data_IF_434088221684
#
_entry.id   IF_434088221684
#
_cell.length_a   1.000
_cell.length_b   1.000
_cell.length_c   1.000
_cell.angle_alpha   90.00
_cell.angle_beta   90.00
_cell.angle_gamma   90.00
#
_symmetry.space_group_name_H-M   'P 1'
#
loop_
_entity.id
_entity.type
_entity.pdbx_description
1 polymer ?
#
# COMPACT_ATOMS: atom_id res chain seq x y z
N UNK A 1 -1.84 12.07 8.13
CA UNK A 1 -0.41 12.47 7.63
C UNK A 1 -0.63 13.02 5.72
N UNK A 2 0.23 13.87 5.93
CA UNK A 2 -0.13 14.08 4.18
C UNK A 2 0.81 13.71 3.37
N UNK A 3 0.79 13.32 2.23
CA UNK A 3 1.73 13.04 0.96
C UNK A 3 3.12 13.01 1.30
N UNK A 4 3.58 14.16 1.46
CA UNK A 4 5.04 14.33 1.42
C UNK A 4 5.44 13.08 2.96
N UNK A 5 4.73 13.99 3.95
CA UNK A 5 4.86 12.75 4.75
C UNK A 5 5.09 11.28 4.89
N UNK A 6 4.08 11.17 4.56
CA UNK A 6 3.86 9.97 3.62
C UNK A 6 5.18 8.67 2.68
N UNK A 7 5.49 9.35 2.13
CA UNK A 7 6.75 9.31 0.97
C UNK A 7 7.95 9.09 2.00
N UNK A 8 7.86 10.00 2.98
CA UNK A 8 9.13 10.13 4.27
C UNK A 8 9.40 8.50 4.70
N UNK A 9 7.66 8.34 5.52
CA UNK A 9 7.75 7.18 6.28
C UNK A 9 7.79 5.56 4.86
N UNK A 10 7.42 5.52 3.79
CA UNK A 10 8.01 4.68 2.70
C UNK A 10 9.38 4.59 2.45
N UNK A 11 10.03 5.30 2.14
CA UNK A 11 11.50 5.24 2.05
C UNK A 11 12.00 4.87 3.31
N UNK A 12 11.92 5.29 4.45
CA UNK A 12 12.00 4.42 5.64
C UNK A 12 11.96 3.47 5.51
N UNK A 13 11.20 2.66 4.89
CA UNK A 13 10.03 1.47 5.21
C UNK A 13 10.54 0.66 4.14
N UNK A 14 11.32 0.79 3.48
CA UNK A 14 11.20 0.20 2.18
C UNK A 14 12.72 -1.16 2.19
N UNK A 15 12.64 -1.27 3.05
CA UNK A 15 13.75 -2.90 3.44
C UNK A 15 12.71 -3.55 3.79
N UNK A 16 11.43 -3.61 3.97
CA UNK A 16 10.20 -4.58 3.98
C UNK A 16 10.05 -5.08 3.20
N UNK A 17 10.39 -4.17 1.78
CA UNK A 17 10.31 -5.17 0.22
C UNK A 17 11.00 -6.42 0.11
N UNK A 18 10.63 -7.35 -0.67
CA UNK A 18 10.80 -8.51 -0.68
C UNK A 18 11.02 -9.15 0.49
N UNK A 19 10.54 -9.17 2.00
CA UNK A 19 10.38 -9.84 3.03
C UNK A 19 8.81 -10.60 2.98
N UNK A 20 8.87 -12.19 3.15
CA UNK A 20 7.59 -12.74 3.19
C UNK A 20 7.22 -12.70 4.67
N UNK A 21 5.72 -12.92 4.33
CA UNK A 21 4.93 -12.49 5.83
C UNK A 21 3.92 -13.96 5.43
N UNK A 22 3.58 -14.45 6.13
CA UNK A 22 2.34 -15.83 6.02
C UNK A 22 2.43 -16.28 4.81
N UNK A 23 3.56 -16.69 4.13
CA UNK A 23 4.19 -17.22 2.98
C UNK A 23 3.73 -16.23 1.61
N UNK A 24 3.58 -14.76 1.54
CA UNK A 24 3.54 -13.99 1.12
C UNK A 24 4.05 -12.97 0.85
N UNK A 25 5.09 -12.63 -0.17
CA UNK A 25 5.91 -11.72 -0.34
C UNK A 25 5.07 -10.14 -0.49
N UNK A 26 6.01 -8.89 0.37
CA UNK A 26 5.70 -7.89 0.33
C UNK A 26 5.77 -6.91 -0.81
N UNK A 27 5.49 -6.63 -1.75
CA UNK A 27 5.74 -6.42 -2.89
C UNK A 27 5.34 -4.95 -3.14
N UNK A 28 4.82 -4.34 -2.64
CA UNK A 28 4.83 -2.34 -2.14
C UNK A 28 4.59 -1.88 -1.12
N UNK A 29 5.05 -0.57 -0.77
CA UNK A 29 4.44 -0.14 0.51
C UNK A 29 3.44 1.04 -0.61
N UNK A 30 2.41 0.90 -0.27
CA UNK A 30 1.45 2.29 -1.14
C UNK A 30 0.76 2.40 0.29
N UNK A 31 0.95 4.61 -0.33
CA UNK A 31 -0.17 5.37 0.27
C UNK A 31 -1.50 5.07 -0.17
N UNK A 32 -2.34 5.46 0.74
CA UNK A 32 -3.52 5.88 0.08
C UNK A 32 -4.36 6.33 1.05
N UNK A 33 -5.59 7.51 0.75
CA UNK A 33 -6.33 8.30 1.14
C UNK A 33 -6.75 7.89 2.84
N UNK A 34 -7.32 8.23 3.44
CA UNK A 34 -7.92 7.88 4.71
C UNK A 34 -9.85 8.05 4.80
N UNK A 35 -9.89 8.75 4.04
CA UNK A 35 -11.54 8.93 3.49
C UNK A 35 -11.69 7.70 3.05
N UNK A 36 -13.39 7.10 3.29
CA UNK A 36 -13.41 6.21 3.02
C UNK A 36 -14.00 5.99 1.11
N UNK A 37 -14.97 7.02 0.82
CA UNK A 37 -15.17 7.62 -0.17
C UNK A 37 -13.87 7.43 -1.55
N UNK A 38 -13.38 8.38 -0.88
CA UNK A 38 -11.92 8.65 -1.60
C UNK A 38 -11.18 7.07 -1.78
N UNK A 39 -11.42 6.66 -1.32
CA UNK A 39 -10.24 4.97 -0.88
C UNK A 39 -10.84 4.19 -1.96
N UNK A 40 -11.94 4.07 -2.17
CA UNK A 40 -13.16 3.25 -2.53
C UNK A 40 -12.42 4.03 -4.41
N UNK A 41 -12.66 4.82 -4.58
CA UNK A 41 -12.51 5.46 -5.88
C UNK A 41 -10.65 4.94 -6.13
N UNK A 42 -9.82 4.99 -5.56
CA UNK A 42 -8.65 5.23 -4.74
C UNK A 42 -8.28 3.68 -5.49
N UNK A 43 -8.74 2.64 -4.87
CA UNK A 43 -8.63 1.51 -5.05
C UNK A 43 -9.04 0.92 -6.44
N UNK A 44 -10.25 1.44 -6.86
CA UNK A 44 -10.33 1.17 -8.18
C UNK A 44 -9.45 1.48 -9.47
N UNK A 45 -9.16 2.50 -9.43
CA UNK A 45 -7.79 3.36 -10.01
C UNK A 45 -6.95 2.43 -10.01
N UNK A 46 -6.40 2.16 -8.75
CA UNK A 46 -5.01 1.38 -8.22
C UNK A 46 -5.15 0.04 -9.26
N UNK A 47 -6.40 -0.75 -8.92
CA UNK A 47 -6.74 -2.52 -9.71
C UNK A 47 -6.66 -2.25 -11.01
N UNK A 48 -6.34 -1.16 -11.82
CA UNK A 48 -6.20 -0.92 -13.56
C UNK A 48 -5.06 -0.59 -13.55
N UNK A 49 -4.82 0.28 -13.07
CA UNK A 49 -3.27 1.07 -13.23
C UNK A 49 -2.19 0.11 -12.32
N UNK A 50 -2.39 -0.92 -11.09
CA UNK A 50 -1.32 -0.96 -10.61
C UNK A 50 -0.09 -0.04 -10.22
N UNK A 51 -0.47 1.17 -10.22
CA UNK A 51 0.55 2.07 -9.98
C UNK A 51 0.03 2.94 -9.11
N UNK A 52 0.64 2.75 -7.91
CA UNK A 52 -0.05 3.82 -6.63
C UNK A 52 -0.07 5.19 -6.64
N UNK A 53 1.18 5.46 -7.03
CA UNK A 53 1.38 7.09 -7.48
C UNK A 53 0.53 7.72 -8.54
N UNK A 54 0.60 7.42 -9.51
CA UNK A 54 -0.90 7.33 -10.81
C UNK A 54 -1.92 7.40 -10.09
N UNK A 55 -2.24 6.74 -9.42
CA UNK A 55 -3.90 6.57 -8.69
C UNK A 55 -4.11 7.79 -7.71
N UNK A 56 -3.09 7.69 -6.51
CA UNK A 56 -2.96 9.12 -6.00
C UNK A 56 -2.95 10.29 -6.18
N UNK A 57 -3.02 10.70 -7.82
CA UNK A 57 -3.09 11.94 -8.03
C UNK A 57 -4.30 13.13 -7.94
N UNK A 58 -5.14 12.26 -7.84
CA UNK A 58 -6.70 13.03 -7.86
C UNK A 58 -6.61 13.74 -5.72
N UNK A 59 -5.69 12.77 -5.36
CA UNK A 59 -6.21 12.79 -3.88
C UNK A 59 -4.72 13.51 -2.53
N UNK A 60 -3.92 14.00 -3.72
CA UNK A 60 -2.72 14.47 -3.07
C UNK A 60 -2.55 15.23 -1.64
N UNK A 61 -3.86 16.17 -1.36
CA UNK A 61 -4.09 17.10 -0.29
C UNK A 61 -5.00 16.42 0.31
N UNK A 62 -5.39 15.17 0.25
CA UNK A 62 -6.11 14.34 1.41
C UNK A 62 -5.34 13.91 2.78
N UNK A 63 -5.58 13.43 3.72
CA UNK A 63 -5.00 12.44 4.58
C UNK A 63 -4.85 11.23 4.30
N UNK A 64 -3.78 10.74 4.19
CA UNK A 64 -3.00 9.52 4.03
C UNK A 64 -2.39 8.41 4.90
N UNK A 65 -2.85 7.40 4.53
CA UNK A 65 -2.43 6.47 5.41
C UNK A 65 -1.63 5.00 4.59
N UNK A 66 -0.47 4.32 5.43
CA UNK A 66 0.66 3.38 4.17
C UNK A 66 0.03 2.01 4.58
N UNK A 67 0.03 1.15 3.74
CA UNK A 67 0.01 -0.26 3.56
C UNK A 67 0.85 -1.08 2.97
N UNK A 68 1.18 -1.98 3.35
CA UNK A 68 2.36 -2.79 2.48
C UNK A 68 1.29 -3.94 2.07
N UNK A 69 0.63 -4.14 -0.03
CA UNK A 69 0.75 -5.07 -0.36
C UNK A 69 1.36 -5.83 -0.32
N UNK A 70 1.01 -7.26 -0.20
CA UNK A 70 1.56 -8.83 -0.40
C UNK A 70 0.77 -9.58 -1.57
N UNK A 71 1.28 -10.24 -2.22
CA UNK A 71 1.46 -10.55 -3.66
C UNK A 71 0.91 -9.87 -4.72
N UNK A 72 1.32 -8.79 -5.14
CA UNK A 72 0.62 -7.60 -5.88
C UNK A 72 0.48 -8.47 -7.15
N UNK A 73 1.29 -9.13 -7.60
CA UNK A 73 0.97 -9.89 -9.33
C UNK A 73 -0.45 -10.72 -9.32
N UNK A 74 -1.33 -10.73 -8.07
CA UNK A 74 -2.10 -12.01 -7.99
C UNK A 74 -3.07 -10.87 -8.25
N UNK A 75 -3.70 -9.31 -7.74
CA UNK A 75 -4.32 -8.22 -8.23
C UNK A 75 -4.71 -8.46 -9.91
N UNK A 76 -3.78 -8.78 -10.23
CA UNK A 76 -3.88 -8.41 -11.86
C UNK A 76 -4.82 -9.84 -12.37
N UNK A 77 -5.07 -10.62 -11.35
CA UNK A 77 -6.03 -12.02 -11.98
C UNK A 77 -7.23 -11.96 -11.18
N UNK A 78 -7.87 -10.57 -10.90
CA UNK A 78 -8.71 -10.30 -10.49
C UNK A 78 -9.26 -10.66 -8.77
N UNK A 79 -8.07 -11.37 -8.39
CA UNK A 79 -7.78 -11.25 -6.36
C UNK A 79 -8.02 -10.38 -5.66
N UNK A 80 -8.28 -10.40 -4.43
CA UNK A 80 -8.44 -9.55 -3.34
C UNK A 80 -7.12 -8.80 -3.15
N UNK A 81 -7.27 -7.83 -2.85
CA UNK A 81 -5.63 -7.12 -2.84
C UNK A 81 -5.33 -7.25 -1.17
N UNK A 82 -4.84 -8.05 -1.06
CA UNK A 82 -4.25 -8.62 0.28
C UNK A 82 -3.24 -7.32 1.00
N UNK A 83 -3.51 -6.95 2.38
CA UNK A 83 -2.27 -5.94 2.66
C UNK A 83 -2.38 -6.28 4.11
N UNK A 84 -1.18 -5.09 4.43
CA UNK A 84 -0.97 -5.17 6.45
C UNK A 84 -0.82 -3.84 6.29
N UNK A 85 -0.92 -3.23 7.55
CA UNK A 85 -0.21 -2.63 8.12
C UNK A 85 1.32 -2.56 8.35
N UNK A 86 2.24 -1.25 7.91
CA UNK A 86 3.98 -1.43 8.48
C UNK A 86 3.88 -2.47 10.19
N UNK A 87 3.03 -2.17 10.71
CA UNK A 87 3.23 -2.56 12.12
C UNK A 87 3.10 -3.95 12.67
N UNK A 88 1.96 -4.79 11.74
CA UNK A 88 1.70 -5.53 11.52
C UNK A 88 2.71 -6.68 10.57
N UNK A 89 2.54 -6.04 10.31
CA UNK A 89 4.76 -6.36 9.06
C UNK A 89 5.40 -6.57 9.68
N UNK A 90 5.67 -5.82 11.06
CA UNK A 90 6.93 -5.56 11.59
C UNK A 90 6.98 -6.86 13.24
N UNK A 91 5.82 -6.98 13.60
CA UNK A 91 5.49 -7.99 14.42
C UNK A 91 5.73 -9.28 13.76
N UNK A 92 5.02 -9.36 12.86
CA UNK A 92 5.23 -10.59 11.83
C UNK A 92 6.59 -11.05 11.14
N UNK A 93 6.99 -10.44 11.13
CA UNK A 93 8.98 -10.57 10.77
C UNK A 93 9.72 -10.77 11.71
N UNK A 94 9.97 -9.89 12.91
CA UNK A 94 10.49 -10.03 14.48
C UNK A 94 9.87 -11.29 15.27
N UNK A 95 8.96 -12.34 14.83
CA UNK A 95 8.96 -14.11 15.29
C UNK A 95 9.57 -15.03 14.50
#
# INVERSE_FOLDING_TARGET
MNFEEAKKIVRAHTYLLGKTVNGMKIDELFIYPLDEASYSVFIAMYRTALNNEESLRPFIEEEMGIKCILNKSSINMGNKIHSLTINEVKNLIED
#
